data_IF_838080180049
#
_entry.id   IF_838080180049
#
_cell.length_a   1.000
_cell.length_b   1.000
_cell.length_c   1.000
_cell.angle_alpha   90.00
_cell.angle_beta   90.00
_cell.angle_gamma   90.00
#
_symmetry.space_group_name_H-M   'P 1'
#
loop_
_entity.id
_entity.type
_entity.pdbx_description
1 polymer ?
#
# COMPACT_ATOMS: atom_id res chain seq x y z
N UNK A 1 -18.06 -7.81 18.64
CA UNK A 1 -19.33 -6.82 18.32
C UNK A 1 -19.76 -7.16 17.83
N UNK A 2 -21.27 -6.31 17.58
CA UNK A 2 -22.22 -6.96 16.99
C UNK A 2 -22.04 -6.53 15.48
N UNK A 3 -22.78 -7.88 14.82
CA UNK A 3 -22.76 -7.54 13.21
C UNK A 3 -23.43 -6.51 13.24
N UNK A 4 -24.34 -5.47 13.74
CA UNK A 4 -24.31 -3.92 12.81
C UNK A 4 -23.48 -3.09 13.44
N UNK A 5 -22.86 -3.30 14.58
CA UNK A 5 -21.35 -2.73 14.26
C UNK A 5 -20.05 -2.25 13.29
N UNK A 6 -20.46 -3.14 12.46
CA UNK A 6 -19.45 -4.33 11.25
C UNK A 6 -20.17 -3.16 10.53
N UNK A 7 -21.44 -3.45 9.87
CA UNK A 7 -22.10 -2.76 8.82
C UNK A 7 -22.06 -1.33 8.81
N UNK A 8 -22.14 -1.11 10.44
CA UNK A 8 -22.04 0.65 10.52
C UNK A 8 -20.62 1.23 10.01
N UNK A 9 -19.62 0.33 10.64
CA UNK A 9 -18.26 0.91 10.32
C UNK A 9 -17.91 0.71 8.57
N UNK A 10 -18.55 -0.54 7.75
CA UNK A 10 -18.22 -0.75 6.84
C UNK A 10 -19.18 0.69 6.00
N UNK A 11 -20.20 0.63 6.26
CA UNK A 11 -20.73 1.68 5.35
C UNK A 11 -20.04 3.38 5.67
N UNK A 12 -19.51 3.90 6.99
CA UNK A 12 -18.96 4.94 6.91
C UNK A 12 -17.43 4.94 6.25
N UNK A 13 -16.98 3.54 5.93
CA UNK A 13 -15.82 3.28 5.20
C UNK A 13 -16.22 3.43 3.97
N UNK A 14 -17.16 3.09 3.37
CA UNK A 14 -17.60 3.35 2.03
C UNK A 14 -18.26 4.67 1.76
N UNK A 15 -18.43 5.68 2.67
CA UNK A 15 -18.77 6.97 2.11
C UNK A 15 -17.67 8.32 1.42
N UNK A 16 -18.22 8.41 -0.10
CA UNK A 16 -17.22 8.68 -0.65
C UNK A 16 -16.83 10.26 -0.14
N UNK A 17 -17.27 11.05 0.56
CA UNK A 17 -15.99 12.15 1.62
C UNK A 17 -15.10 11.44 2.04
N UNK A 18 -15.41 10.70 3.11
CA UNK A 18 -14.38 10.18 3.99
C UNK A 18 -13.15 9.81 3.09
N UNK A 19 -13.39 8.96 2.06
CA UNK A 19 -12.27 7.98 1.56
C UNK A 19 -11.53 9.22 0.79
N UNK A 20 -12.28 10.44 0.17
CA UNK A 20 -11.45 11.48 -0.88
C UNK A 20 -10.74 12.58 0.05
N UNK A 21 -11.08 12.77 1.17
CA UNK A 21 -10.07 13.27 2.39
C UNK A 21 -8.85 12.82 2.59
N UNK A 22 -8.98 11.26 3.07
CA UNK A 22 -7.82 10.45 2.89
C UNK A 22 -7.02 9.87 2.14
N UNK A 23 -7.45 10.16 0.78
CA UNK A 23 -6.81 9.46 -0.44
C UNK A 23 -6.49 8.12 -0.10
N UNK A 24 -7.62 7.80 0.31
CA UNK A 24 -7.59 6.31 0.27
C UNK A 24 -8.51 5.24 -0.71
N UNK A 25 -7.60 5.01 -1.65
CA UNK A 25 -8.34 4.18 -2.68
C UNK A 25 -9.05 2.80 -2.41
N UNK A 26 -9.84 2.55 -2.96
CA UNK A 26 -10.62 0.83 -3.32
C UNK A 26 -9.65 0.79 -4.55
N UNK A 27 -8.84 -0.71 -4.14
CA UNK A 27 -8.59 -1.72 -4.84
C UNK A 27 -9.18 -2.80 -5.40
N UNK A 28 -9.82 -2.47 -6.70
CA UNK A 28 -10.42 -3.50 -7.37
C UNK A 28 -9.95 -4.54 -7.63
N UNK A 29 -10.75 -5.58 -6.77
CA UNK A 29 -10.00 -6.94 -6.87
C UNK A 29 -9.85 -8.19 -8.02
N UNK A 30 -10.26 -7.41 -9.07
CA UNK A 30 -9.75 -8.19 -10.77
C UNK A 30 -8.37 -7.73 -10.96
N UNK A 31 -7.73 -6.47 -10.29
CA UNK A 31 -6.47 -6.06 -10.66
C UNK A 31 -5.90 -6.55 -9.26
N UNK A 32 -5.90 -6.50 -8.62
CA UNK A 32 -5.55 -7.09 -6.93
C UNK A 32 -5.15 -8.98 -7.14
N UNK A 33 -6.43 -9.46 -8.40
CA UNK A 33 -6.47 -10.78 -8.76
C UNK A 33 -4.73 -10.81 -9.55
N UNK A 34 -4.51 -10.02 -10.45
CA UNK A 34 -3.79 -10.18 -11.25
C UNK A 34 -2.35 -9.74 -10.64
N UNK A 35 -2.38 -8.88 -9.57
CA UNK A 35 -0.89 -7.99 -8.99
C UNK A 35 -0.93 -8.94 -7.63
N UNK A 36 -1.17 -10.11 -7.02
CA UNK A 36 -1.26 -11.54 -6.64
C UNK A 36 0.09 -12.07 -7.35
N UNK A 37 0.06 -12.41 -8.85
CA UNK A 37 0.55 -12.81 -9.80
C UNK A 37 2.46 -12.23 -9.47
N UNK A 38 2.44 -10.75 -9.37
CA UNK A 38 3.87 -10.38 -9.13
C UNK A 38 4.18 -10.57 -7.85
N UNK A 39 3.52 -11.01 -6.37
CA UNK A 39 3.98 -11.09 -5.20
C UNK A 39 4.52 -13.07 -5.67
N UNK A 40 3.41 -13.48 -6.24
CA UNK A 40 4.44 -15.28 -6.55
C UNK A 40 5.12 -15.13 -7.16
N UNK A 41 5.65 -14.24 -8.69
CA UNK A 41 6.76 -14.12 -8.98
C UNK A 41 8.00 -13.83 -8.43
N UNK A 42 7.52 -12.57 -7.51
CA UNK A 42 8.75 -12.55 -6.47
C UNK A 42 9.11 -13.49 -5.60
N UNK A 43 8.23 -14.64 -5.07
CA UNK A 43 8.77 -15.27 -4.05
C UNK A 43 9.02 -16.58 -5.05
N UNK A 44 8.44 -17.13 -6.09
CA UNK A 44 9.85 -17.74 -6.98
C UNK A 44 10.79 -17.67 -7.63
N UNK A 45 11.43 -16.40 -7.52
CA UNK A 45 13.11 -16.00 -7.65
C UNK A 45 13.42 -15.85 -6.65
N UNK A 46 13.05 -15.81 -5.38
CA UNK A 46 13.77 -16.25 -4.31
C UNK A 46 14.81 -17.55 -3.79
N UNK A 47 15.61 -17.54 -3.39
CA UNK A 47 16.86 -18.39 -3.52
C UNK A 47 15.89 -19.26 -2.72
N UNK A 48 15.96 -21.17 -2.39
CA UNK A 48 15.53 -22.21 -1.97
C UNK A 48 15.68 -22.54 -0.92
N UNK A 49 14.33 -21.78 0.17
CA UNK A 49 14.49 -22.34 1.32
C UNK A 49 14.84 -21.51 2.21
N UNK A 50 14.67 -19.92 1.71
CA UNK A 50 14.29 -18.15 2.30
C UNK A 50 13.47 -18.13 3.11
N UNK A 51 13.36 -17.85 4.02
CA UNK A 51 11.88 -17.09 4.31
C UNK A 51 11.77 -15.54 3.81
N UNK A 52 10.40 -15.47 4.12
CA UNK A 52 9.95 -13.85 3.36
C UNK A 52 8.66 -13.68 4.03
N UNK A 53 8.78 -12.33 3.78
CA UNK A 53 7.93 -11.42 4.35
C UNK A 53 6.92 -10.66 3.52
N UNK A 54 6.08 -10.65 3.44
CA UNK A 54 4.76 -9.97 2.47
C UNK A 54 4.57 -8.63 3.05
N UNK A 55 5.20 -7.52 2.97
CA UNK A 55 4.73 -5.93 4.04
C UNK A 55 3.54 -5.51 3.23
N UNK A 56 2.44 -4.91 3.88
CA UNK A 56 1.70 -4.14 3.43
C UNK A 56 1.30 -2.89 4.85
N UNK A 57 1.99 -1.64 4.90
CA UNK A 57 2.02 -0.67 5.41
C UNK A 57 1.11 0.02 5.54
N UNK A 58 0.20 0.03 4.54
CA UNK A 58 -1.22 0.79 3.98
C UNK A 58 -2.59 -0.04 3.59
N UNK A 59 -2.59 -1.05 4.44
CA UNK A 59 -3.55 -2.35 3.71
C UNK A 59 -5.38 -1.69 3.93
N UNK A 60 -5.32 -0.56 4.24
CA UNK A 60 -6.68 -0.18 4.64
C UNK A 60 -7.34 -1.31 5.27
N UNK A 61 -8.49 -1.71 4.50
CA UNK A 61 -9.19 -2.94 5.33
C UNK A 61 -8.45 -4.36 4.50
N UNK A 62 -7.59 -4.72 3.65
CA UNK A 62 -6.77 -5.56 3.29
C UNK A 62 -7.34 -6.15 2.23
N UNK A 63 -7.58 -4.93 1.03
CA UNK A 63 -8.06 -5.95 -0.11
C UNK A 63 -6.80 -6.77 -0.84
N UNK A 64 -5.84 -6.34 -0.76
CA UNK A 64 -4.77 -6.60 -1.43
C UNK A 64 -4.15 -8.14 -0.86
N UNK A 65 -4.91 -8.32 0.43
CA UNK A 65 -4.24 -9.67 0.55
C UNK A 65 -5.75 -10.96 0.16
N UNK A 66 -6.49 -10.50 -0.36
CA UNK A 66 -8.09 -10.92 -0.57
C UNK A 66 -7.69 -12.83 -1.72
N UNK A 67 -6.88 -12.63 -2.33
CA UNK A 67 -5.96 -13.65 -3.05
C UNK A 67 -4.91 -14.55 -2.27
N UNK A 68 -4.12 -13.99 -1.68
CA UNK A 68 -3.14 -14.71 -0.96
C UNK A 68 -3.60 -15.83 -0.41
N UNK A 69 -2.86 -17.25 -0.66
CA UNK A 69 -3.41 -18.38 0.64
C UNK A 69 -3.35 -18.23 1.91
N UNK A 70 -3.43 -19.42 2.45
CA UNK A 70 -3.90 -19.53 4.18
C UNK A 70 -1.48 -19.78 4.39
N UNK A 71 -1.49 -20.12 3.31
CA UNK A 71 0.32 -20.12 3.72
C UNK A 71 1.18 -18.83 3.20
N UNK A 72 0.55 -18.34 2.35
CA UNK A 72 1.32 -16.75 1.48
C UNK A 72 0.64 -15.75 2.92
N UNK A 73 -0.79 -15.96 3.32
CA UNK A 73 -1.12 -14.83 4.51
C UNK A 73 -0.14 -15.29 5.65
N UNK A 74 0.09 -16.57 6.25
CA UNK A 74 0.81 -16.72 7.40
C UNK A 74 2.75 -15.71 7.25
N UNK A 75 2.94 -15.18 6.20
CA UNK A 75 4.12 -14.80 6.13
C UNK A 75 3.91 -12.95 6.07
N UNK A 76 2.42 -12.29 6.05
CA UNK A 76 2.10 -11.24 5.21
C UNK A 76 2.01 -10.28 6.86
N UNK A 77 2.74 -9.35 7.22
CA UNK A 77 2.79 -7.89 8.31
C UNK A 77 1.77 -7.13 7.35
N UNK A 78 0.84 -6.64 8.54
CA UNK A 78 0.09 -5.48 7.78
C UNK A 78 -0.08 -4.18 8.86
N UNK A 79 -0.50 -3.20 8.30
CA UNK A 79 -0.39 -1.46 9.13
C UNK A 79 -1.40 -1.15 8.10
N UNK A 80 -2.41 -0.05 8.78
CA UNK A 80 -2.97 0.57 7.84
C UNK A 80 -3.26 1.77 9.59
N UNK A 81 -3.44 3.14 8.87
CA UNK A 81 -3.70 4.27 9.58
C UNK A 81 -5.17 4.64 10.67
N UNK A 82 -5.81 3.79 9.67
CA UNK A 82 -6.93 4.78 10.49
C UNK A 82 -7.49 3.79 11.36
N UNK A 83 -8.11 3.90 12.68
CA UNK A 83 -8.30 2.75 13.82
C UNK A 83 -9.41 1.80 13.33
N UNK A 84 -10.32 2.86 12.04
CA UNK A 84 -11.94 1.91 11.78
C UNK A 84 -11.44 0.96 11.21
N UNK A 85 -10.46 1.25 10.17
CA UNK A 85 -9.59 0.04 9.09
C UNK A 85 -8.66 -0.65 9.36
N UNK A 86 -8.24 -0.41 10.66
CA UNK A 86 -7.40 -1.26 11.85
C UNK A 86 -8.51 -2.25 12.28
N UNK A 87 -9.28 -2.24 12.82
CA UNK A 87 -10.74 -2.92 13.32
C UNK A 87 -11.18 -3.77 12.58
N UNK A 88 -11.61 -3.20 11.63
CA UNK A 88 -11.64 -4.73 9.96
C UNK A 88 -10.52 -5.30 9.66
N UNK A 89 -9.40 -4.77 9.55
CA UNK A 89 -8.17 -5.79 9.43
C UNK A 89 -8.03 -6.63 10.42
N UNK A 90 -7.77 -6.28 11.52
CA UNK A 90 -8.06 -7.17 12.44
C UNK A 90 -8.85 -8.23 12.43
N UNK A 91 -10.06 -7.98 12.62
CA UNK A 91 -10.85 -8.76 12.76
C UNK A 91 -11.00 -9.85 11.23
N UNK A 92 -10.20 -9.38 10.60
CA UNK A 92 -10.55 -10.48 8.84
C UNK A 92 -9.46 -11.15 8.92
N UNK A 93 -8.41 -10.74 9.92
CA UNK A 93 -7.03 -11.61 9.53
C UNK A 93 -5.84 -11.82 11.04
N UNK A 94 -6.93 -11.66 11.96
CA UNK A 94 -5.92 -12.07 13.00
C UNK A 94 -6.34 -13.43 13.02
N UNK A 95 -4.78 -14.27 13.39
CA UNK A 95 -4.36 -15.56 13.12
C UNK A 95 -4.34 -16.38 12.01
N UNK A 96 -4.36 -15.72 11.33
CA UNK A 96 -3.97 -15.56 9.84
C UNK A 96 -2.66 -15.12 8.85
N UNK A 97 -2.12 -14.04 9.28
CA UNK A 97 -1.37 -13.85 9.10
C UNK A 97 -0.17 -13.49 10.49
N UNK A 98 1.10 -13.24 9.85
CA UNK A 98 2.11 -12.89 10.65
C UNK A 98 2.15 -12.17 11.56
N UNK A 99 1.84 -11.19 11.39
CA UNK A 99 1.54 -9.82 12.28
C UNK A 99 0.57 -8.90 11.66
N UNK A 100 -0.21 -8.41 12.91
CA UNK A 100 -1.29 -6.44 12.76
C UNK A 100 -0.12 -5.66 13.47
N UNK A 101 0.43 -4.66 12.75
CA UNK A 101 0.54 -3.62 13.54
C UNK A 101 -0.27 -2.82 14.69
N UNK A 102 0.22 -2.89 15.58
CA UNK A 102 -0.76 -2.47 16.48
C UNK A 102 -1.14 -0.92 16.67
N UNK A 103 -1.99 -0.11 16.86
CA UNK A 103 -2.38 0.91 16.96
C UNK A 103 -1.19 1.94 17.44
N UNK A 104 -0.84 2.83 17.13
CA UNK A 104 0.36 4.08 18.22
C UNK A 104 -0.21 4.26 19.75
N UNK A 105 -1.70 4.42 19.92
CA UNK A 105 -2.72 4.64 21.07
C UNK A 105 -2.97 3.60 22.07
N UNK A 106 -2.24 2.38 21.26
CA UNK A 106 -1.94 1.23 22.30
C UNK A 106 -0.98 0.99 22.42
N UNK A 107 0.03 1.16 22.08
CA UNK A 107 1.47 1.44 22.50
C UNK A 107 2.37 2.10 23.33
N UNK A 108 1.36 3.52 23.61
CA UNK A 108 1.67 4.59 24.03
C UNK A 108 0.88 4.86 24.86
N UNK A 109 0.87 4.27 26.35
CA UNK A 109 -0.19 4.64 27.53
C UNK A 109 -0.04 5.95 27.80
N UNK A 110 -1.26 6.32 27.52
CA UNK A 110 -1.73 7.75 28.07
C UNK A 110 -1.51 8.98 27.04
N UNK A 111 -0.75 8.44 25.90
CA UNK A 111 -1.26 9.42 24.81
C UNK A 111 -2.49 9.64 24.16
N UNK A 112 -3.05 9.97 25.00
CA UNK A 112 -4.71 9.98 24.75
C UNK A 112 -5.14 10.81 23.27
N UNK A 113 -6.16 10.21 22.67
CA UNK A 113 -6.79 10.82 21.21
C UNK A 113 -6.06 10.61 20.31
N UNK A 114 -4.99 9.86 19.83
CA UNK A 114 -4.82 9.16 19.01
C UNK A 114 -5.68 8.36 17.85
N UNK A 115 -6.85 8.30 17.47
CA UNK A 115 -7.98 7.85 16.55
C UNK A 115 -7.16 7.15 15.57
N UNK A 116 -5.98 6.86 15.76
CA UNK A 116 -5.27 6.32 14.25
C UNK A 116 -4.66 5.15 14.47
N UNK A 117 -4.55 4.03 13.44
CA UNK A 117 -4.16 3.06 13.03
C UNK A 117 -2.32 2.89 13.05
N UNK A 118 -1.40 2.70 12.85
CA UNK A 118 0.04 2.55 13.15
C UNK A 118 0.36 3.51 11.96
N UNK A 119 0.98 4.36 12.10
CA UNK A 119 1.11 5.33 11.01
C UNK A 119 2.86 5.00 11.00
N UNK A 120 2.63 4.61 9.31
CA UNK A 120 3.84 3.81 8.78
C UNK A 120 5.57 4.91 8.15
N UNK A 121 5.07 5.86 8.41
CA UNK A 121 5.80 7.57 8.52
C UNK A 121 6.01 8.39 10.23
N UNK A 122 5.64 7.33 10.74
CA UNK A 122 6.49 7.91 12.04
C UNK A 122 7.72 7.22 12.73
N UNK A 123 8.01 8.24 13.44
CA UNK A 123 9.43 7.78 13.97
C UNK A 123 9.82 6.49 14.60
N UNK A 124 8.64 6.03 15.31
CA UNK A 124 8.43 4.87 16.10
C UNK A 124 8.25 3.57 15.36
N UNK A 125 7.61 4.10 14.10
CA UNK A 125 7.24 2.59 13.18
C UNK A 125 7.92 1.56 13.26
N UNK A 126 8.79 1.54 12.99
CA UNK A 126 10.28 0.21 13.11
C UNK A 126 9.84 -0.37 14.12
N UNK A 127 9.95 0.14 15.47
CA UNK A 127 9.78 -0.39 16.50
C UNK A 127 8.92 -0.48 17.40
N UNK A 128 7.58 -0.54 16.83
CA UNK A 128 6.41 -0.85 17.22
C UNK A 128 6.35 -2.15 17.54
N UNK A 129 6.33 -3.05 19.10
CA UNK A 129 5.65 -4.32 19.14
C UNK A 129 4.77 -5.06 18.12
N UNK A 130 4.91 -5.89 17.82
CA UNK A 130 4.53 -6.52 17.03
C UNK A 130 3.87 -8.23 17.66
N UNK A 131 2.64 -8.80 17.95
CA UNK A 131 2.71 -9.65 18.19
C UNK A 131 2.78 -10.88 16.86
N UNK A 132 3.53 -12.17 17.50
CA UNK A 132 4.31 -12.93 16.11
C UNK A 132 4.38 -13.83 16.66
N UNK A 133 4.63 -15.29 15.76
CA UNK A 133 5.54 -16.16 16.30
C UNK A 133 6.23 -16.22 17.19
N UNK A 134 6.88 -15.47 17.99
CA UNK A 134 8.35 -15.12 18.26
C UNK A 134 9.08 -14.70 17.65
N UNK A 135 9.46 -14.91 16.20
CA UNK A 135 10.80 -14.69 15.60
C UNK A 135 11.23 -13.14 15.68
N UNK A 136 10.36 -12.08 15.37
CA UNK A 136 10.77 -11.36 14.94
C UNK A 136 9.41 -10.49 15.77
N UNK A 137 9.58 -9.49 16.91
CA UNK A 137 9.18 -8.43 17.64
C UNK A 137 8.55 -7.31 16.76
N UNK A 138 9.61 -6.59 15.79
CA UNK A 138 9.39 -5.94 15.29
C UNK A 138 9.97 -5.64 13.81
N UNK A 139 9.43 -4.37 12.76
CA UNK A 139 9.81 -4.41 11.23
C UNK A 139 11.49 -4.00 12.13
N UNK A 140 12.13 -3.54 12.80
CA UNK A 140 13.55 -3.26 12.85
C UNK A 140 13.98 -4.69 12.70
N UNK A 141 13.49 -5.85 13.75
CA UNK A 141 14.23 -6.97 13.46
C UNK A 141 13.71 -7.95 12.66
N UNK A 142 12.68 -7.69 11.45
CA UNK A 142 13.13 -8.16 10.39
C UNK A 142 13.87 -7.60 9.32
N UNK A 143 14.02 -6.03 9.06
CA UNK A 143 14.99 -5.47 8.41
C UNK A 143 16.41 -6.07 8.71
N UNK A 144 16.82 -6.93 9.99
CA UNK A 144 18.23 -7.02 10.69
C UNK A 144 18.47 -8.48 10.15
N UNK A 145 17.53 -9.43 10.26
CA UNK A 145 17.68 -10.18 9.77
C UNK A 145 17.80 -10.51 8.00
N UNK A 146 18.54 -10.69 7.80
CA UNK A 146 19.69 -10.94 6.61
C UNK A 146 18.82 -12.70 6.11
N UNK A 147 18.33 -13.24 6.98
CA UNK A 147 17.98 -14.97 6.24
C UNK A 147 16.21 -14.70 5.57
N UNK A 148 15.87 -13.31 6.06
CA UNK A 148 14.07 -13.24 5.38
C UNK A 148 14.02 -11.87 3.90
N UNK A 149 13.88 -12.35 3.56
CA UNK A 149 13.06 -10.90 2.40
C UNK A 149 12.49 -10.54 2.37
N UNK A 150 12.49 -9.18 2.05
CA UNK A 150 11.20 -8.52 1.93
C UNK A 150 10.40 -8.18 0.66
N UNK A 151 9.51 -8.63 0.66
CA UNK A 151 8.51 -8.43 -0.43
C UNK A 151 7.41 -7.04 0.05
N UNK A 152 7.60 -6.27 -0.53
CA UNK A 152 6.19 -5.17 -0.38
C UNK A 152 5.02 -5.15 -1.30
N UNK A 153 3.98 -4.88 -0.72
CA UNK A 153 2.89 -5.02 -1.66
C UNK A 153 1.84 -4.32 -1.21
N UNK A 154 1.51 -2.91 -2.11
CA UNK A 154 0.98 -2.11 -1.31
C UNK A 154 0.97 -0.95 -2.87
N UNK A 155 -0.39 -0.25 -1.83
CA UNK A 155 -1.28 0.57 -2.56
C UNK A 155 -1.19 1.82 -1.91
N UNK A 156 -0.10 2.84 -1.70
CA UNK A 156 -0.29 3.78 -1.03
C UNK A 156 -1.12 4.85 -1.30
N UNK A 157 -1.19 5.71 0.07
CA UNK A 157 -2.44 7.09 -0.60
C UNK A 157 -1.51 7.79 -1.40
N UNK A 158 -2.33 8.11 -2.82
CA UNK A 158 -2.00 9.56 -3.42
C UNK A 158 -2.21 10.77 -3.10
N UNK A 159 -2.69 11.11 -2.21
CA UNK A 159 -2.78 12.35 -1.23
C UNK A 159 -1.51 13.62 -1.05
N UNK A 160 -1.40 14.42 -1.31
CA UNK A 160 -0.38 15.26 -0.30
C UNK A 160 -1.14 15.69 1.16
N UNK A 161 0.16 15.41 2.04
CA UNK A 161 0.22 15.66 3.18
C UNK A 161 -0.67 16.63 3.69
N UNK A 162 -0.80 17.53 3.07
CA UNK A 162 -1.89 19.29 3.45
C UNK A 162 -3.13 18.52 3.36
N UNK A 163 -3.78 17.94 2.89
CA UNK A 163 -5.07 17.48 2.89
C UNK A 163 -5.06 16.59 4.40
N UNK A 164 -4.51 15.49 4.64
CA UNK A 164 -4.11 14.95 5.85
C UNK A 164 -3.99 16.10 7.22
N UNK A 165 -3.65 17.22 6.80
CA UNK A 165 -2.89 18.20 8.15
C UNK A 165 -4.41 19.19 8.29
N UNK A 166 -5.39 19.57 7.52
CA UNK A 166 -7.02 20.13 7.13
C UNK A 166 -8.27 19.29 8.46
N UNK A 167 -8.09 18.30 8.15
CA UNK A 167 -8.95 17.05 9.08
C UNK A 167 -8.80 17.68 10.71
N UNK A 168 -7.34 17.88 11.46
CA UNK A 168 -7.37 18.20 12.77
C UNK A 168 -7.33 19.26 13.21
N UNK A 169 -7.86 20.25 13.79
CA UNK A 169 -7.49 21.57 14.06
C UNK A 169 -6.30 21.86 15.27
N UNK A 170 -4.99 21.17 14.50
CA UNK A 170 -3.91 21.17 15.15
C UNK A 170 -3.08 22.30 14.68
N UNK A 171 -2.78 23.65 14.65
CA UNK A 171 -2.49 24.07 14.61
C UNK A 171 -0.72 24.26 14.96
N UNK A 172 0.44 23.47 14.90
CA UNK A 172 1.54 23.25 15.26
C UNK A 172 2.62 22.30 14.35
N UNK A 173 3.77 22.74 14.68
CA UNK A 173 4.99 23.19 13.16
C UNK A 173 5.19 21.26 13.23
N UNK A 174 4.73 20.71 13.99
CA UNK A 174 4.60 19.04 13.99
C UNK A 174 3.91 18.33 13.36
N UNK A 175 2.96 18.53 12.10
CA UNK A 175 2.14 18.74 11.45
C UNK A 175 2.72 17.84 10.23
N UNK A 176 4.20 17.55 9.50
CA UNK A 176 4.70 16.95 9.15
C UNK A 176 5.16 15.49 9.23
N UNK A 177 5.32 14.87 8.95
CA UNK A 177 5.96 13.43 8.66
C UNK A 177 7.31 13.32 9.03
N UNK A 178 7.46 12.40 9.94
CA UNK A 178 8.91 12.01 10.28
C UNK A 178 10.04 11.95 8.77
N UNK A 179 9.36 10.96 7.82
CA UNK A 179 9.94 10.91 6.64
C UNK A 179 9.60 11.52 6.16
N UNK A 180 9.04 12.93 5.58
CA UNK A 180 8.94 13.80 5.34
C UNK A 180 10.32 14.68 5.55
N UNK A 181 10.53 14.55 7.00
CA UNK A 181 11.66 15.94 7.41
C UNK A 181 13.14 15.24 7.02
N UNK A 182 13.02 13.57 7.24
CA UNK A 182 14.13 12.92 6.79
C UNK A 182 14.18 13.18 4.91
N UNK A 183 13.56 13.26 4.27
CA UNK A 183 13.35 13.81 3.01
C UNK A 183 13.63 15.00 2.57
N UNK A 184 13.08 15.91 3.47
CA UNK A 184 13.76 17.11 3.14
C UNK A 184 15.03 17.49 2.95
N UNK A 185 15.51 16.98 4.02
CA UNK A 185 17.21 16.95 4.48
C UNK A 185 18.05 16.45 3.30
N UNK A 186 17.84 15.17 2.56
CA UNK A 186 18.63 14.69 1.45
C UNK A 186 18.31 15.40 0.24
N UNK A 187 17.01 15.95 -0.23
CA UNK A 187 16.64 16.29 -1.16
C UNK A 187 16.56 17.99 -0.82
N UNK A 188 17.82 18.70 -0.85
CA UNK A 188 18.01 19.69 -0.50
C UNK A 188 17.56 20.07 -2.20
N UNK A 189 16.74 21.57 -1.91
CA UNK A 189 16.40 22.43 -2.91
C UNK A 189 15.49 21.95 -3.67
N UNK A 190 14.45 21.02 -3.60
CA UNK A 190 13.45 20.13 -3.82
C UNK A 190 12.65 19.58 -2.78
N UNK A 191 11.71 20.62 -2.36
CA UNK A 191 11.35 20.11 -1.24
C UNK A 191 9.28 19.81 -1.80
N UNK A 192 8.99 19.73 -2.82
CA UNK A 192 7.92 19.75 -3.56
C UNK A 192 7.73 17.79 -3.26
N UNK A 193 8.80 16.93 -3.37
CA UNK A 193 8.80 15.75 -3.35
C UNK A 193 8.48 15.21 -2.11
N UNK A 194 9.21 15.55 -1.38
CA UNK A 194 8.66 15.65 0.08
C UNK A 194 7.03 15.60 0.59
N UNK A 195 6.27 16.75 0.22
CA UNK A 195 5.06 16.61 0.23
C UNK A 195 3.88 15.40 0.03
N UNK A 196 4.84 14.79 -1.18
CA UNK A 196 3.66 14.06 -1.63
C UNK A 196 3.63 12.82 -0.55
N UNK A 197 2.55 12.29 -0.23
CA UNK A 197 2.46 10.66 0.33
C UNK A 197 3.21 9.60 -0.31
N UNK A 198 2.09 9.19 -1.48
CA UNK A 198 3.24 8.36 -2.34
C UNK A 198 4.71 8.07 -2.26
N UNK A 199 5.06 9.81 -2.51
CA UNK A 199 6.92 9.72 -2.37
C UNK A 199 7.53 9.33 -0.68
N UNK A 200 6.74 9.70 0.15
CA UNK A 200 7.07 8.77 0.98
C UNK A 200 7.02 7.56 1.55
N UNK A 201 6.18 7.06 1.02
CA UNK A 201 5.47 5.76 1.47
C UNK A 201 6.64 4.97 0.18
N UNK A 202 7.25 5.21 -0.91
CA UNK A 202 8.25 4.88 -1.78
C UNK A 202 9.67 4.94 -1.25
N UNK A 203 9.94 6.50 -0.75
CA UNK A 203 11.35 6.38 -0.25
C UNK A 203 11.92 5.81 0.92
N UNK A 204 10.59 5.48 1.94
CA UNK A 204 10.61 4.57 3.24
C UNK A 204 10.76 3.72 2.66
N UNK A 205 10.05 2.88 1.57
CA UNK A 205 10.32 1.40 1.38
C UNK A 205 11.81 1.13 1.21
N UNK A 206 12.17 2.12 0.34
CA UNK A 206 13.61 1.91 -0.17
C UNK A 206 14.90 2.13 0.49
N UNK A 207 14.80 3.01 1.51
CA UNK A 207 15.58 3.37 2.53
C UNK A 207 15.58 2.03 3.84
N UNK A 208 14.71 1.30 3.87
CA UNK A 208 14.46 0.53 4.98
C UNK A 208 14.50 -0.82 4.82
N UNK A 209 13.36 -1.10 3.73
CA UNK A 209 13.19 -2.79 3.50
C UNK A 209 13.69 -2.99 2.07
N UNK A 210 14.66 -2.31 1.33
CA UNK A 210 15.13 -2.75 -0.32
C UNK A 210 16.37 -2.67 0.48
N UNK A 211 16.96 -4.10 0.92
CA UNK A 211 18.09 -4.13 1.90
C UNK A 211 19.42 -4.66 0.88
N UNK A 212 19.02 -5.75 0.45
CA UNK A 212 19.59 -6.40 -0.83
C UNK A 212 18.68 -6.80 -1.90
N UNK A 213 19.54 -7.96 -2.69
CA UNK A 213 19.46 -8.46 -4.32
C UNK A 213 17.97 -9.35 -3.78
N UNK A 214 17.45 -9.84 -2.96
CA UNK A 214 16.24 -10.69 -2.25
C UNK A 214 15.04 -9.70 -2.18
N UNK A 215 15.00 -8.88 -1.82
CA UNK A 215 13.86 -7.92 -1.72
C UNK A 215 13.60 -7.30 -2.67
N UNK A 216 11.93 -7.02 -2.81
CA UNK A 216 11.52 -6.92 -4.01
C UNK A 216 9.79 -6.33 -3.19
N UNK A 217 9.29 -4.94 -4.13
CA UNK A 217 8.30 -4.00 -4.36
C UNK A 217 7.35 -4.63 -5.11
N UNK A 218 6.13 -4.66 -4.69
CA UNK A 218 4.74 -4.57 -5.95
C UNK A 218 4.51 -3.40 -5.57
N UNK A 219 3.92 -2.48 -5.74
CA UNK A 219 3.48 -1.16 -5.68
C UNK A 219 2.68 -0.59 -6.72
N UNK A 220 1.43 -0.19 -6.71
CA UNK A 220 -0.11 0.68 -7.36
C UNK A 220 1.19 1.89 -7.47
N UNK A 221 1.15 2.68 -8.26
CA UNK A 221 1.70 3.78 -8.50
C UNK A 221 0.91 5.01 -9.33
N UNK A 222 0.51 5.99 -9.14
CA UNK A 222 0.44 6.67 -10.54
C UNK A 222 1.19 6.69 -11.72
N UNK A 223 1.61 6.61 -12.77
CA UNK A 223 2.52 6.42 -13.93
C UNK A 223 3.85 8.05 -13.94
N UNK A 224 3.42 8.56 -13.23
CA UNK A 224 4.13 9.86 -13.01
C UNK A 224 5.01 9.98 -11.87
N UNK A 225 5.06 8.85 -10.94
CA UNK A 225 5.99 8.23 -10.17
C UNK A 225 7.01 7.38 -10.52
N UNK A 226 6.88 6.69 -11.36
CA UNK A 226 8.06 5.96 -12.46
C UNK A 226 9.08 7.28 -12.77
N UNK A 227 8.76 8.20 -13.68
CA UNK A 227 9.05 9.00 -13.65
C UNK A 227 10.26 9.79 -12.95
N UNK A 228 9.46 10.30 -11.67
CA UNK A 228 9.85 11.30 -10.32
C UNK A 228 11.75 10.41 -10.21
N UNK A 229 12.58 11.58 -10.72
CA UNK A 229 13.86 11.34 -10.79
C UNK A 229 14.30 10.95 -9.27
N UNK A 230 14.77 9.95 -8.92
CA UNK A 230 15.88 9.31 -8.21
C UNK A 230 14.79 8.34 -6.92
N UNK A 231 13.42 8.49 -6.85
CA UNK A 231 12.76 8.01 -6.25
C UNK A 231 12.27 5.91 -6.48
N UNK A 232 12.65 5.19 -7.44
CA UNK A 232 12.77 4.13 -8.35
C UNK A 232 14.00 3.86 -9.17
N UNK A 233 15.12 3.57 -8.63
CA UNK A 233 16.17 2.84 -9.60
C UNK A 233 16.49 1.88 -9.23
N UNK A 234 15.24 0.97 -9.35
CA UNK A 234 15.39 -0.53 -9.32
C UNK A 234 14.96 -1.11 -10.43
N UNK A 235 15.17 -2.09 -10.70
CA UNK A 235 14.75 -3.01 -12.00
C UNK A 235 13.92 -3.33 -11.69
N UNK A 236 12.98 -3.19 -12.93
CA UNK A 236 12.00 -3.12 -13.63
C UNK A 236 11.22 -4.52 -13.90
N UNK A 237 10.69 -5.45 -13.37
CA UNK A 237 10.50 -7.25 -13.45
C UNK A 237 9.46 -7.40 -14.39
N UNK A 238 8.34 -7.12 -14.04
CA UNK A 238 7.05 -7.11 -14.77
C UNK A 238 6.05 -6.26 -13.83
N UNK A 239 4.96 -5.79 -14.69
CA UNK A 239 3.50 -5.06 -14.50
C UNK A 239 2.74 -4.89 -15.31
N UNK A 240 1.94 -4.06 -14.85
CA UNK A 240 0.78 -3.52 -15.95
C UNK A 240 0.00 -2.56 -15.57
N UNK A 241 -0.31 -1.62 -16.75
CA UNK A 241 -0.97 -0.56 -16.14
C UNK A 241 -2.93 -0.82 -15.87
N UNK A 242 -2.92 -0.25 -14.68
CA UNK A 242 -4.75 -0.44 -14.72
C UNK A 242 -5.16 0.85 -14.90
N UNK A 243 -7.00 1.17 -15.12
CA UNK A 243 -7.74 2.40 -14.99
C UNK A 243 -7.91 2.92 -13.76
N UNK A 244 -6.85 3.89 -13.39
CA UNK A 244 -7.62 4.66 -12.19
C UNK A 244 -8.85 5.12 -11.80
N UNK A 245 -9.79 5.05 -12.81
CA UNK A 245 -11.25 5.55 -12.51
C UNK A 245 -12.27 3.83 -11.98
N UNK A 246 -11.61 2.69 -12.14
CA UNK A 246 -11.89 2.01 -11.29
C UNK A 246 -11.75 1.77 -9.78
N UNK A 247 -11.09 2.33 -9.61
CA UNK A 247 -10.37 3.17 -7.87
C UNK A 247 -11.44 3.65 -7.65
N UNK A 248 -12.62 4.24 -7.75
CA UNK A 248 -13.38 5.36 -7.51
C UNK A 248 -12.82 7.09 -7.88
N UNK A 249 -11.24 7.03 -8.35
CA UNK A 249 -10.85 7.98 -8.59
C UNK A 249 -10.80 8.45 -9.96
N UNK A 250 -10.87 9.87 -10.53
CA UNK A 250 -10.33 10.44 -11.52
C UNK A 250 -9.66 9.66 -12.79
N UNK A 251 -10.20 9.36 -13.96
CA UNK A 251 -9.63 8.28 -15.22
C UNK A 251 -7.96 9.59 -15.01
N UNK A 252 -7.02 8.25 -14.92
CA UNK A 252 -5.89 8.09 -15.35
C UNK A 252 -5.26 6.50 -15.13
N UNK A 253 -3.77 6.46 -15.23
CA UNK A 253 -2.73 4.44 -15.45
C UNK A 253 -2.47 5.06 -14.24
N UNK A 254 -2.58 3.87 -13.92
CA UNK A 254 -2.02 3.76 -12.67
C UNK A 254 -0.89 2.30 -13.07
N UNK A 255 0.01 2.57 -12.45
CA UNK A 255 0.77 1.70 -12.65
C UNK A 255 1.46 0.16 -11.72
N UNK A 256 1.20 -1.15 -11.71
CA UNK A 256 0.92 -1.96 -11.18
C UNK A 256 2.54 -3.07 -10.99
N UNK A 257 3.13 -2.68 -10.55
CA UNK A 257 4.75 -3.03 -10.55
C UNK A 257 5.80 -4.09 -9.76
N UNK A 258 6.18 -4.65 -10.46
CA UNK A 258 7.35 -5.23 -9.42
C UNK A 258 8.63 -5.01 -9.73
N UNK A 259 9.30 -4.34 -8.61
CA UNK A 259 10.68 -4.13 -8.60
C UNK A 259 11.41 -4.94 -8.22
N UNK A 260 12.65 -4.87 -8.12
CA UNK A 260 13.63 -5.62 -7.72
C UNK A 260 14.55 -4.88 -6.98
N UNK A 261 15.09 -4.85 -5.86
CA UNK A 261 16.24 -4.13 -5.17
C UNK A 261 17.79 -4.58 -6.19
N UNK A 262 18.07 -3.52 -7.21
CA UNK A 262 19.14 -4.14 -7.84
C UNK A 262 19.23 -2.58 -8.92
N UNK A 263 20.29 -1.66 -8.90
CA UNK A 263 20.75 -0.54 -9.61
C UNK A 263 20.44 -0.74 -11.26
N UNK A 264 19.43 -0.21 -11.55
CA UNK A 264 19.05 0.24 -12.71
C UNK A 264 19.32 1.49 -13.38
N UNK A 265 20.60 1.94 -13.71
CA UNK A 265 20.50 3.35 -14.29
C UNK A 265 20.49 3.26 -15.96
N UNK A 266 19.97 2.37 -16.79
CA UNK A 266 20.39 2.64 -17.67
C UNK A 266 18.91 2.10 -18.40
N UNK A 267 17.86 1.92 -18.05
CA UNK A 267 16.73 2.09 -18.24
C UNK A 267 15.49 2.90 -18.31
N UNK A 268 15.77 3.48 -19.91
CA UNK A 268 14.87 4.70 -20.20
C UNK A 268 13.44 4.50 -20.51
N UNK A 269 13.04 3.21 -20.54
CA UNK A 269 11.27 3.02 -20.66
C UNK A 269 11.18 1.58 -20.30
N UNK A 270 9.96 0.82 -20.42
CA UNK A 270 9.52 -0.01 -19.85
C UNK A 270 7.97 -0.75 -20.72
N UNK A 271 8.29 -1.57 -21.27
CA UNK A 271 6.48 -1.94 -22.14
C UNK A 271 5.69 -2.80 -21.04
N UNK A 272 4.94 -2.06 -20.78
CA UNK A 272 3.51 -3.25 -20.27
C UNK A 272 2.54 -3.16 -20.72
N UNK A 273 1.40 -4.12 -20.24
CA UNK A 273 -0.23 -4.04 -20.75
C UNK A 273 -1.15 -3.44 -20.24
N UNK A 274 -1.89 -2.37 -20.60
CA UNK A 274 -2.85 -1.73 -19.90
C UNK A 274 -3.79 -2.87 -20.51
N UNK A 275 -4.94 -2.78 -18.73
CA UNK A 275 -5.45 -4.00 -18.15
C UNK A 275 -6.79 -3.17 -18.27
N UNK A 276 -8.15 -3.76 -18.56
CA UNK A 276 -8.85 -2.52 -18.46
C UNK A 276 -10.28 -3.72 -17.86
N UNK A 277 -11.03 -3.41 -16.71
CA UNK A 277 -11.95 -4.12 -16.32
C UNK A 277 -13.19 -4.48 -17.22
N UNK A 278 -13.54 -5.50 -17.89
CA UNK A 278 -14.85 -5.50 -19.10
C UNK A 278 -15.76 -4.99 -17.82
N UNK A 279 -16.31 -4.25 -18.82
CA UNK A 279 -17.85 -4.03 -18.38
C UNK A 279 -19.25 -4.27 -19.18
N UNK A 280 -20.00 -5.13 -19.34
CA UNK A 280 -20.89 -5.24 -19.71
C UNK A 280 -21.82 -3.71 -19.17
N UNK A 281 -22.32 -3.12 -20.48
CA UNK A 281 -22.91 -1.91 -20.68
C UNK A 281 -24.42 -2.02 -19.82
N UNK A 282 -24.96 -3.15 -19.63
CA UNK A 282 -26.26 -3.37 -19.32
C UNK A 282 -26.38 -3.46 -17.63
N UNK A 283 -24.92 -4.30 -17.30
CA UNK A 283 -25.27 -4.11 -15.50
C UNK A 283 -24.48 -3.51 -14.70
N UNK A 284 -23.68 -1.88 -15.40
CA UNK A 284 -22.69 -1.60 -14.74
C UNK A 284 -23.34 0.12 -14.64
N UNK A 285 -23.82 0.27 -15.56
CA UNK A 285 -24.31 1.95 -15.47
C UNK A 285 -22.94 2.73 -15.76
N UNK A 286 -22.86 3.36 -17.34
CA UNK A 286 -21.92 3.67 -18.15
C UNK A 286 -22.78 5.46 -18.63
N UNK A 287 -22.81 6.12 -17.40
CA UNK A 287 -23.23 7.31 -17.85
C UNK A 287 -22.82 8.11 -16.86
N UNK A 288 -22.45 9.81 -17.04
CA UNK A 288 -22.35 10.81 -16.13
C UNK A 288 -24.18 10.66 -15.48
N UNK A 289 -23.16 10.38 -13.74
CA UNK A 289 -24.28 10.48 -12.58
C UNK A 289 -24.88 9.05 -12.28
N UNK A 290 -24.27 8.20 -12.64
CA UNK A 290 -24.42 6.82 -12.65
C UNK A 290 -23.60 6.29 -11.11
N UNK A 291 -24.82 5.65 -10.23
CA UNK A 291 -24.02 4.93 -9.06
C UNK A 291 -22.79 4.53 -9.51
N UNK A 292 -21.35 4.65 -8.69
CA UNK A 292 -20.12 3.86 -8.96
C UNK A 292 -20.63 2.83 -8.31
N UNK A 293 -20.97 1.69 -8.84
CA UNK A 293 -21.53 0.27 -8.80
C UNK A 293 -19.85 -0.64 -8.15
N UNK A 294 -19.81 -0.87 -7.21
CA UNK A 294 -18.44 -1.84 -6.97
C UNK A 294 -18.67 -2.65 -7.79
N UNK A 295 -17.30 -3.12 -8.28
CA UNK A 295 -16.77 -3.81 -9.50
C UNK A 295 -16.47 -5.07 -8.91
N UNK A 296 -17.71 -6.48 -9.45
CA UNK A 296 -17.32 -7.73 -9.00
C UNK A 296 -16.25 -8.26 -8.99
N UNK A 297 -16.02 -8.99 -7.94
CA UNK A 297 -14.92 -10.14 -7.74
C UNK A 297 -14.75 -10.82 -8.97
N UNK A 298 -16.27 -11.17 -9.86
CA UNK A 298 -15.46 -12.12 -11.04
C UNK A 298 -14.91 -11.49 -12.35
N UNK A 299 -15.58 -10.16 -12.23
CA UNK A 299 -15.40 -9.14 -13.17
C UNK A 299 -13.57 -9.75 -14.45
N UNK A 300 -13.98 -9.53 -14.91
CA UNK A 300 -12.86 -9.99 -16.35
C UNK A 300 -12.01 -8.95 -16.57
N UNK A 301 -10.56 -9.28 -16.61
CA UNK A 301 -9.51 -8.23 -17.01
C UNK A 301 -9.52 -8.53 -18.73
N UNK A 302 -9.39 -7.28 -19.58
CA UNK A 302 -9.13 -7.47 -20.95
C UNK A 302 -8.16 -6.67 -21.25
N UNK A 303 -6.99 -7.74 -21.36
CA UNK A 303 -5.73 -6.52 -22.14
C UNK A 303 -6.06 -5.25 -23.54
N UNK A 304 -5.87 -4.23 -23.40
CA UNK A 304 -6.22 -3.31 -24.37
C UNK A 304 -5.50 -2.54 -25.09
N UNK A 305 -4.30 -2.74 -24.72
CA UNK A 305 -3.07 -2.05 -25.49
C UNK A 305 -1.96 -2.70 -24.52
N UNK A 306 -0.77 -2.88 -25.37
CA UNK A 306 1.22 -2.47 -25.13
C UNK A 306 1.21 -0.71 -24.63
N UNK A 307 2.11 -0.57 -23.82
CA UNK A 307 2.32 0.60 -23.54
C UNK A 307 3.89 0.69 -23.44
N UNK A 308 4.73 1.17 -24.03
CA UNK A 308 5.48 1.29 -23.95
C UNK A 308 6.28 3.00 -23.34
#
# INVERSE_FOLDING_TARGET
>A
GDESDFDTVMDALNDPANRKDLGAFYTPLPYVKEATKLVRQAISNLPKGMDYVILDRCAGTGALEHYLTEEELSHVILNTYEIKEWLVLYNKYIGKVRAIIPPLSMVQENKGNLVTGGDALAEEFLSIPMETDGKHNTLQEVIDDKNVAIIGFENPPYSSELARAQEGNVKSIDKFSYIRKLMSDEFVGDSNHAKDLLNQFVWSFEKYFMRDENDYYILFAPVKYWKSVGLMQKIFINGFLANRGNFKAQESSVLVALWKNDQDNETESITVTAKEIWRDNKKWGTGKGAAVIDVPEDAILKDVKHVT
#
